data_IF_294332799181
#
_entry.id   IF_294332799181
#
_cell.length_a   1.000
_cell.length_b   1.000
_cell.length_c   1.000
_cell.angle_alpha   90.00
_cell.angle_beta   90.00
_cell.angle_gamma   90.00
#
_symmetry.space_group_name_H-M   'P 1'
#
loop_
_entity.id
_entity.type
_entity.pdbx_description
1 polymer ?
#
# COMPACT_ATOMS: atom_id res chain seq x y z
N UNK A 1 10.38 28.50 -21.12
CA UNK A 1 9.94 26.97 -21.28
C UNK A 1 8.67 26.58 -20.93
N UNK A 2 8.54 26.17 -22.20
CA UNK A 2 6.67 25.50 -21.57
C UNK A 2 6.88 23.83 -21.96
N UNK A 3 6.11 23.55 -20.88
CA UNK A 3 5.98 22.28 -20.66
C UNK A 3 4.75 21.79 -21.21
N UNK A 4 4.01 20.82 -22.21
CA UNK A 4 3.17 19.93 -21.97
C UNK A 4 3.16 18.70 -21.46
N UNK A 5 2.12 18.48 -20.85
CA UNK A 5 1.60 16.86 -19.74
C UNK A 5 0.95 16.69 -20.71
N UNK A 6 0.91 15.09 -21.52
CA UNK A 6 -0.02 14.45 -22.22
C UNK A 6 -0.55 13.13 -21.48
N UNK A 7 -1.49 13.15 -21.17
CA UNK A 7 -2.01 12.04 -20.56
C UNK A 7 -2.56 11.17 -21.12
N UNK A 8 -2.71 9.58 -21.02
CA UNK A 8 -3.07 9.13 -22.26
C UNK A 8 -3.46 7.44 -21.33
N UNK A 9 -4.57 7.15 -21.49
CA UNK A 9 -5.48 5.64 -20.60
C UNK A 9 -4.87 4.35 -21.56
N UNK A 10 -3.97 4.75 -22.63
CA UNK A 10 -3.74 2.88 -22.72
C UNK A 10 -1.84 3.90 -23.33
N UNK A 11 -1.25 1.98 -22.61
CA UNK A 11 0.66 2.23 -23.04
C UNK A 11 1.09 2.02 -24.30
N UNK A 12 -0.54 1.31 -25.19
CA UNK A 12 -0.15 1.15 -26.67
C UNK A 12 -0.04 2.04 -26.84
N UNK A 13 -1.16 3.39 -26.71
CA UNK A 13 -1.20 4.54 -27.26
C UNK A 13 0.02 5.61 -26.82
N UNK A 14 -0.03 5.32 -25.69
CA UNK A 14 1.47 6.22 -25.40
C UNK A 14 3.06 5.78 -25.99
N UNK A 15 3.19 4.50 -26.53
CA UNK A 15 4.06 4.47 -27.33
C UNK A 15 3.91 5.43 -28.50
N UNK A 16 2.90 5.39 -29.29
CA UNK A 16 2.60 5.52 -30.62
C UNK A 16 2.98 6.92 -30.65
N UNK A 17 2.38 7.87 -29.51
CA UNK A 17 2.98 9.17 -29.80
C UNK A 17 4.01 9.59 -29.19
N UNK A 18 4.86 9.12 -28.36
CA UNK A 18 6.74 8.73 -28.17
C UNK A 18 6.96 8.62 -29.41
N UNK A 19 6.39 7.89 -30.12
CA UNK A 19 7.30 7.13 -31.42
C UNK A 19 6.96 8.57 -32.39
N UNK A 20 5.66 9.23 -32.74
CA UNK A 20 5.32 10.50 -33.57
C UNK A 20 6.22 11.84 -32.65
N UNK A 21 5.91 12.08 -31.50
CA UNK A 21 6.54 12.94 -30.87
C UNK A 21 8.43 12.94 -31.16
N UNK A 22 8.85 12.08 -31.26
CA UNK A 22 10.46 11.90 -31.66
C UNK A 22 10.67 12.05 -32.89
N UNK A 23 9.88 11.97 -34.39
CA UNK A 23 10.10 12.48 -35.42
C UNK A 23 10.03 13.72 -35.51
N UNK A 24 9.74 14.55 -34.10
CA UNK A 24 9.67 16.13 -34.59
C UNK A 24 10.92 16.77 -34.10
N UNK A 25 11.24 17.83 -34.98
CA UNK A 25 12.76 18.50 -34.77
C UNK A 25 13.00 19.36 -33.46
N UNK A 26 12.28 19.85 -33.34
CA UNK A 26 11.15 20.54 -31.77
C UNK A 26 11.50 19.92 -30.57
N UNK A 27 11.25 18.82 -30.34
CA UNK A 27 11.30 18.38 -29.32
C UNK A 27 12.09 17.99 -28.65
N UNK A 28 12.67 18.11 -27.66
CA UNK A 28 14.15 18.62 -26.87
C UNK A 28 14.09 17.41 -25.99
N UNK A 29 13.13 17.11 -25.13
CA UNK A 29 13.01 15.47 -24.88
C UNK A 29 11.64 14.61 -24.46
N UNK A 30 11.37 14.06 -24.23
CA UNK A 30 10.17 12.74 -23.83
C UNK A 30 10.45 12.36 -22.23
N UNK A 31 9.91 12.30 -21.65
CA UNK A 31 9.81 11.75 -20.46
C UNK A 31 8.41 10.41 -20.39
N UNK A 32 8.62 9.08 -20.58
CA UNK A 32 7.64 8.44 -20.50
C UNK A 32 7.70 7.86 -19.06
N UNK A 33 6.62 8.35 -18.10
CA UNK A 33 6.20 7.79 -16.94
C UNK A 33 5.05 6.91 -16.95
N UNK A 34 5.49 5.73 -16.87
CA UNK A 34 4.75 4.55 -16.76
C UNK A 34 4.00 4.92 -15.27
N UNK A 35 2.53 5.04 -15.44
CA UNK A 35 1.85 4.87 -14.11
C UNK A 35 2.09 3.45 -13.16
N UNK A 36 3.09 4.30 -12.11
CA UNK A 36 3.48 4.15 -10.99
C UNK A 36 2.77 2.65 -10.53
N UNK A 37 2.77 1.10 -10.09
CA UNK A 37 2.29 0.19 -9.56
C UNK A 37 2.15 0.92 -8.39
N UNK A 38 0.84 1.62 -7.49
CA UNK A 38 1.31 2.20 -5.89
C UNK A 38 2.57 2.05 -5.35
N UNK A 39 3.87 2.90 -5.25
CA UNK A 39 4.40 3.10 -4.91
C UNK A 39 4.50 1.67 -3.42
N UNK A 40 5.30 0.58 -4.50
CA UNK A 40 5.93 -0.46 -3.84
C UNK A 40 7.09 0.00 -2.56
N UNK A 41 7.33 0.59 -1.60
CA UNK A 41 8.08 0.77 -1.17
C UNK A 41 7.78 -0.92 -0.11
N UNK A 42 8.67 -1.32 -0.17
CA UNK A 42 9.03 -2.42 1.04
C UNK A 42 9.02 -1.93 2.45
N UNK A 43 7.66 -1.69 3.23
CA UNK A 43 7.48 -1.05 4.66
C UNK A 43 8.80 -1.38 5.47
N UNK A 44 9.35 -0.22 5.86
CA UNK A 44 10.30 0.07 6.82
C UNK A 44 9.99 -0.75 8.09
N UNK A 45 11.32 -1.43 9.04
CA UNK A 45 10.69 -2.35 9.98
C UNK A 45 10.36 -1.60 10.63
N UNK A 46 10.24 -0.45 11.00
CA UNK A 46 9.91 0.78 11.98
C UNK A 46 7.98 0.64 11.42
N UNK A 47 7.59 0.75 10.14
CA UNK A 47 6.88 0.21 9.75
C UNK A 47 5.43 -0.96 9.76
N UNK A 48 6.28 -1.69 9.85
CA UNK A 48 6.31 -3.56 10.01
C UNK A 48 5.43 -2.89 11.59
N UNK A 49 6.28 -2.57 12.90
CA UNK A 49 6.40 -2.65 14.24
C UNK A 49 5.21 -1.20 14.13
N UNK A 50 4.99 -0.51 13.87
CA UNK A 50 3.93 1.09 14.13
C UNK A 50 3.28 1.21 12.64
N UNK A 51 1.70 0.07 12.73
CA UNK A 51 0.97 0.62 11.42
C UNK A 51 0.87 2.28 11.89
N UNK A 52 0.44 2.60 10.10
CA UNK A 52 0.60 4.35 10.38
C UNK A 52 -0.69 4.36 10.58
N UNK A 53 -1.63 3.81 11.26
CA UNK A 53 -3.26 4.13 11.57
C UNK A 53 -3.41 2.50 12.86
N UNK A 54 -4.21 3.33 14.00
CA UNK A 54 -4.70 1.61 14.51
C UNK A 54 -5.73 1.23 14.20
N UNK A 55 -5.90 -0.06 13.71
CA UNK A 55 -6.96 -0.71 13.43
C UNK A 55 -8.40 -0.11 14.01
N UNK A 56 -9.43 -0.27 12.96
CA UNK A 56 -10.78 0.37 13.35
C UNK A 56 -11.48 -0.73 13.79
N UNK A 57 -12.51 -0.50 14.90
CA UNK A 57 -13.35 -1.93 15.55
C UNK A 57 -13.89 -3.42 14.31
N UNK A 58 -14.53 -2.41 13.44
CA UNK A 58 -14.75 -3.41 12.55
C UNK A 58 -13.94 -4.30 11.63
N UNK A 59 -12.60 -3.80 11.52
CA UNK A 59 -11.42 -4.70 10.57
C UNK A 59 -10.85 -5.53 11.84
N UNK A 60 -11.15 -5.44 13.19
CA UNK A 60 -10.70 -6.33 14.39
C UNK A 60 -11.86 -6.98 14.55
N UNK A 61 -12.63 -6.79 14.50
CA UNK A 61 -14.29 -8.09 14.21
C UNK A 61 -13.81 -8.86 13.39
N UNK A 62 -13.86 -8.36 11.70
CA UNK A 62 -13.45 -9.33 11.20
C UNK A 62 -12.49 -10.14 10.91
N UNK A 63 -11.13 -9.53 12.18
CA UNK A 63 -9.87 -10.42 12.18
C UNK A 63 -9.96 -11.30 12.94
N UNK A 64 -11.26 -11.35 14.17
CA UNK A 64 -11.94 -12.17 15.23
C UNK A 64 -12.65 -13.29 14.34
N UNK A 65 -13.78 -12.88 13.51
CA UNK A 65 -14.37 -14.34 12.85
C UNK A 65 -13.78 -15.12 12.09
N UNK A 66 -12.37 -14.12 11.51
CA UNK A 66 -11.56 -15.15 10.70
C UNK A 66 -10.88 -15.82 11.29
N UNK A 67 -10.84 -15.68 12.51
CA UNK A 67 -9.66 -16.83 14.08
C UNK A 67 -10.41 -17.42 14.25
N UNK A 68 -12.06 -17.32 14.41
CA UNK A 68 -13.01 -18.06 15.06
C UNK A 68 -13.19 -19.60 14.00
N UNK A 69 -12.93 -19.10 12.52
CA UNK A 69 -12.48 -20.11 11.47
C UNK A 69 -11.58 -21.08 11.69
N UNK A 70 -10.55 -20.51 12.27
CA UNK A 70 -9.49 -21.37 12.93
C UNK A 70 -9.41 -22.76 14.08
N UNK A 71 -9.04 -23.93 13.65
CA UNK A 71 -9.17 -25.13 14.23
C UNK A 71 -8.58 -25.28 16.08
N UNK A 72 -7.56 -24.07 16.37
CA UNK A 72 -6.48 -24.42 17.81
C UNK A 72 -6.89 -23.46 18.83
N UNK A 73 -8.36 -22.40 18.30
CA UNK A 73 -8.15 -21.79 19.58
C UNK A 73 -9.45 -21.20 19.62
N UNK A 74 -10.34 -21.21 20.50
CA UNK A 74 -11.97 -20.49 20.86
C UNK A 74 -11.58 -19.29 20.53
N UNK A 75 -12.62 -18.62 20.51
CA UNK A 75 -13.15 -17.02 20.49
C UNK A 75 -12.16 -16.59 22.35
N UNK A 76 -12.73 -16.58 23.41
CA UNK A 76 -12.21 -16.18 24.57
C UNK A 76 -11.18 -16.91 24.83
N UNK A 77 -9.87 -17.87 24.52
CA UNK A 77 -8.80 -17.83 24.19
C UNK A 77 -7.89 -17.02 23.59
N UNK A 78 -8.66 -16.69 22.96
CA UNK A 78 -8.03 -15.76 21.35
C UNK A 78 -7.98 -14.21 22.11
N UNK A 79 -9.38 -13.72 22.71
CA UNK A 79 -9.67 -12.58 23.41
C UNK A 79 -8.38 -12.45 24.13
N UNK A 80 -8.36 -13.32 25.62
CA UNK A 80 -7.49 -13.50 26.46
C UNK A 80 -5.82 -13.02 26.14
N UNK A 81 -5.23 -13.76 24.70
CA UNK A 81 -4.28 -14.01 24.94
C UNK A 81 -4.24 -12.93 23.95
N UNK A 82 -4.64 -12.03 23.42
CA UNK A 82 -4.64 -10.41 23.16
C UNK A 82 -4.46 -9.47 23.74
N UNK A 83 -5.20 -9.78 24.76
CA UNK A 83 -5.33 -8.79 25.56
C UNK A 83 -4.26 -8.64 26.67
N UNK A 84 -3.68 -10.02 26.97
CA UNK A 84 -2.37 -10.10 27.67
C UNK A 84 -1.14 -9.56 26.73
N UNK A 85 -1.06 -9.74 25.86
CA UNK A 85 0.15 -9.13 24.60
C UNK A 85 -0.22 -7.50 24.52
N UNK A 86 -1.42 -6.91 24.52
CA UNK A 86 -1.65 -5.93 24.46
C UNK A 86 -1.37 -5.37 25.81
N UNK A 87 -1.32 -5.48 26.76
CA UNK A 87 -1.05 -5.05 27.89
C UNK A 87 0.74 -5.10 28.56
N UNK A 88 0.78 -5.95 27.79
CA UNK A 88 2.18 -6.34 28.16
C UNK A 88 3.11 -4.99 27.14
N UNK A 89 2.57 -4.91 25.61
CA UNK A 89 3.28 -4.07 25.05
C UNK A 89 2.78 -2.63 25.70
N UNK A 90 1.85 -2.10 26.26
CA UNK A 90 1.72 -1.09 26.97
C UNK A 90 2.61 -0.85 28.31
N UNK A 91 3.02 -1.76 28.92
CA UNK A 91 4.62 -1.63 29.72
C UNK A 91 5.92 -1.65 29.35
N UNK A 92 5.89 -1.99 28.44
CA UNK A 92 6.89 -2.11 28.12
C UNK A 92 7.29 -0.76 26.98
N UNK A 93 5.97 -0.16 26.60
CA UNK A 93 6.15 1.14 25.77
C UNK A 93 5.93 2.38 26.79
N UNK A 94 5.82 2.23 28.17
CA UNK A 94 6.14 2.96 29.33
C UNK A 94 7.70 3.04 30.09
#
# INVERSE_FOLDING_TARGET
>A
METIIIKTDNAENANLLVNFLKNLQYVKSIILKKREESNNKPLTDEEWIKPGRQANKEEIEALIYKSEKSSTLTVEESKDHAYKLIDKWHKESK
#
